data_IF_212887544377
#
_entry.id   IF_212887544377
#
_cell.length_a   1.000
_cell.length_b   1.000
_cell.length_c   1.000
_cell.angle_alpha   90.00
_cell.angle_beta   90.00
_cell.angle_gamma   90.00
#
_symmetry.space_group_name_H-M   'P 1'
#
loop_
_entity.id
_entity.type
_entity.pdbx_description
1 polymer ?
#
# COMPACT_ATOMS: atom_id res chain seq x y z
N UNK A 1 23.44 1.32 -13.12
CA UNK A 1 24.04 0.58 -12.95
C UNK A 1 24.45 0.18 -11.62
N UNK A 2 24.22 1.34 -10.89
CA UNK A 2 23.95 0.90 -9.65
C UNK A 2 22.72 0.06 -8.98
N UNK A 3 21.50 0.70 -9.21
CA UNK A 3 20.74 -0.64 -8.83
C UNK A 3 20.54 -1.82 -9.30
N UNK A 4 21.59 -2.31 -10.22
CA UNK A 4 22.02 -3.46 -10.11
C UNK A 4 23.51 -4.29 -8.97
N UNK A 5 23.90 -3.48 -8.29
CA UNK A 5 24.77 -3.48 -7.65
C UNK A 5 24.21 -4.26 -6.25
N UNK A 6 23.10 -3.85 -5.65
CA UNK A 6 22.14 -4.21 -4.58
C UNK A 6 21.13 -5.38 -4.67
N UNK A 7 21.13 -5.96 -3.65
CA UNK A 7 20.65 -7.32 -3.78
C UNK A 7 18.95 -7.07 -4.08
N UNK A 8 18.43 -5.88 -3.36
CA UNK A 8 17.34 -5.44 -3.70
C UNK A 8 17.29 -3.91 -3.61
N UNK A 9 16.41 -2.98 -4.23
CA UNK A 9 16.18 -1.69 -4.30
C UNK A 9 14.54 -1.68 -4.19
N UNK A 10 14.05 -0.65 -3.03
CA UNK A 10 13.05 -0.62 -2.72
C UNK A 10 12.93 1.03 -2.59
N UNK A 11 11.52 1.17 -3.19
CA UNK A 11 11.05 2.57 -3.25
C UNK A 11 9.97 2.22 -2.44
N UNK A 12 10.27 3.47 -1.29
CA UNK A 12 9.00 4.00 -0.24
C UNK A 12 8.76 5.95 -0.60
N UNK A 13 7.54 5.55 -0.21
CA UNK A 13 6.49 6.86 -0.73
C UNK A 13 7.06 8.23 0.53
N UNK A 14 8.19 8.01 1.27
CA UNK A 14 8.20 9.36 2.01
C UNK A 14 9.73 9.09 3.19
N UNK A 15 10.48 10.15 3.25
CA UNK A 15 11.82 9.83 4.13
C UNK A 15 11.07 9.21 5.86
N UNK A 16 10.42 8.98 6.20
CA UNK A 16 9.77 9.12 7.53
C UNK A 16 9.72 6.99 7.60
N UNK A 17 8.98 6.75 6.50
CA UNK A 17 8.93 5.29 5.97
C UNK A 17 10.39 4.72 5.82
N UNK A 18 10.86 5.18 4.82
CA UNK A 18 12.70 4.98 4.78
C UNK A 18 13.11 4.88 6.10
N UNK A 19 13.31 5.78 7.29
CA UNK A 19 13.94 5.71 8.36
C UNK A 19 13.45 5.04 8.87
N UNK A 20 11.84 4.65 9.38
CA UNK A 20 11.38 3.46 9.82
C UNK A 20 12.25 2.34 9.31
N UNK A 21 12.04 1.93 7.80
CA UNK A 21 12.77 0.76 6.99
C UNK A 21 14.12 0.77 7.78
N UNK A 22 14.82 1.42 7.94
CA UNK A 22 16.56 1.12 8.14
C UNK A 22 16.19 1.06 9.71
N UNK A 23 15.51 1.78 10.65
CA UNK A 23 15.54 1.52 12.03
C UNK A 23 15.26 0.06 12.60
N UNK A 24 14.21 -0.46 11.64
CA UNK A 24 13.33 -1.82 11.94
C UNK A 24 14.51 -3.04 11.30
N UNK A 25 15.51 -2.60 11.10
CA UNK A 25 16.30 -3.57 9.83
C UNK A 25 15.72 -4.60 8.86
N UNK A 26 14.56 -3.62 8.17
CA UNK A 26 14.34 -4.16 6.99
C UNK A 26 14.78 -3.53 5.56
N UNK A 27 15.55 -2.79 5.79
CA UNK A 27 16.78 -2.14 4.65
C UNK A 27 18.19 -2.02 5.29
N UNK A 28 18.90 -2.08 4.75
CA UNK A 28 20.69 -2.02 5.99
C UNK A 28 20.96 -0.17 5.26
N UNK A 29 20.55 0.21 3.96
CA UNK A 29 20.75 1.44 3.85
C UNK A 29 19.54 2.03 3.02
N UNK A 30 19.64 3.84 2.94
CA UNK A 30 19.38 4.28 2.31
C UNK A 30 19.49 5.30 1.55
N UNK A 31 19.31 5.76 0.30
CA UNK A 31 19.45 6.62 -0.42
C UNK A 31 18.51 7.59 -0.51
N UNK A 32 18.55 9.20 -0.71
CA UNK A 32 17.30 10.26 -0.23
C UNK A 32 18.65 11.33 -0.80
N UNK A 33 18.42 12.33 -0.82
CA UNK A 33 18.74 13.69 -0.75
C UNK A 33 19.47 14.47 0.12
N UNK A 34 21.01 15.07 -0.85
CA UNK A 34 22.04 14.97 0.53
C UNK A 34 21.65 16.59 2.05
N UNK A 35 20.62 17.30 1.41
CA UNK A 35 19.76 17.81 2.41
C UNK A 35 19.40 17.60 3.07
N UNK A 36 18.03 16.92 2.66
CA UNK A 36 17.14 15.81 3.41
C UNK A 36 18.25 14.96 4.49
N UNK A 37 18.79 14.46 4.13
CA UNK A 37 20.03 13.02 4.98
C UNK A 37 20.70 14.64 5.96
N UNK A 38 21.63 15.12 5.81
CA UNK A 38 21.89 16.32 7.10
C UNK A 38 20.46 16.63 7.76
N UNK A 39 19.36 17.03 7.61
CA UNK A 39 18.47 17.18 8.72
C UNK A 39 18.04 16.39 9.43
N UNK A 40 18.34 14.98 8.83
CA UNK A 40 17.15 13.85 9.40
C UNK A 40 18.09 13.27 10.20
N UNK A 41 19.71 13.67 9.80
CA UNK A 41 20.92 12.78 10.93
C UNK A 41 20.81 14.02 12.67
N UNK A 42 20.59 15.24 11.81
CA UNK A 42 20.93 15.97 13.34
C UNK A 42 19.50 15.86 13.93
N UNK A 43 18.22 15.81 13.23
CA UNK A 43 16.59 15.49 14.14
C UNK A 43 17.01 14.19 14.88
N UNK A 44 17.86 13.08 14.14
CA UNK A 44 17.47 11.63 14.93
C UNK A 44 19.07 11.69 15.76
N UNK A 45 19.33 12.26 15.97
CA UNK A 45 20.82 12.24 17.33
C UNK A 45 21.96 11.27 17.29
N UNK A 46 22.45 11.39 15.56
CA UNK A 46 23.59 10.63 15.35
C UNK A 46 23.80 9.36 15.30
N UNK A 47 22.09 7.98 15.38
CA UNK A 47 22.20 6.79 15.32
C UNK A 47 22.41 6.41 13.82
N UNK A 48 22.86 7.09 12.76
CA UNK A 48 23.45 6.90 11.44
C UNK A 48 24.36 7.70 11.01
N UNK A 49 25.04 6.74 9.80
CA UNK A 49 26.26 8.00 9.36
C UNK A 49 25.92 7.75 8.00
N UNK A 50 26.28 8.89 7.30
CA UNK A 50 26.26 9.35 6.01
C UNK A 50 27.37 8.69 5.40
N UNK A 51 27.59 8.07 4.49
CA UNK A 51 28.49 7.84 3.59
C UNK A 51 29.24 8.70 2.52
N UNK A 52 30.26 8.72 2.61
CA UNK A 52 31.10 9.68 1.82
C UNK A 52 30.66 9.37 -0.30
N UNK A 53 30.30 8.06 -0.62
CA UNK A 53 29.99 7.73 -1.26
C UNK A 53 28.59 8.12 -2.43
N UNK A 54 28.49 9.01 -3.26
CA UNK A 54 27.22 9.38 -4.19
C UNK A 54 26.63 8.54 -4.93
N UNK A 55 25.63 8.32 -4.99
CA UNK A 55 24.57 7.28 -5.75
C UNK A 55 24.45 7.69 -7.34
N UNK A 56 24.37 9.28 -7.52
CA UNK A 56 23.84 10.24 -8.43
C UNK A 56 24.44 11.69 -7.59
N UNK A 57 24.88 12.24 -8.58
CA UNK A 57 25.10 13.81 -8.80
C UNK A 57 23.52 14.61 -9.70
N UNK A 58 23.12 15.60 -8.99
CA UNK A 58 21.81 16.28 -9.67
C UNK A 58 22.05 17.51 -9.74
N UNK A 59 21.18 18.44 -9.88
CA UNK A 59 21.35 20.19 -9.96
C UNK A 59 19.95 19.96 -9.63
N UNK A 60 19.47 21.00 -8.91
CA UNK A 60 18.28 21.85 -8.24
C UNK A 60 17.98 23.34 -9.53
N UNK A 61 17.07 23.03 -10.04
CA UNK A 61 16.51 24.30 -10.72
C UNK A 61 15.41 24.97 -10.44
N UNK A 62 15.19 25.93 -10.31
CA UNK A 62 13.58 26.98 -10.62
C UNK A 62 13.22 26.22 -12.38
N UNK A 63 11.84 26.10 -12.43
CA UNK A 63 11.00 26.04 -13.34
C UNK A 63 9.98 27.04 -13.26
N UNK A 64 10.37 27.02 -14.86
CA UNK A 64 9.15 28.62 -14.94
C UNK A 64 8.39 28.10 -16.24
N UNK A 65 6.74 28.30 -16.25
CA UNK A 65 5.60 28.07 -17.30
C UNK A 65 6.79 28.72 -18.88
N UNK A 66 6.82 28.08 -19.79
CA UNK A 66 7.13 28.21 -20.99
C UNK A 66 7.01 29.76 -21.46
N UNK A 67 7.29 30.04 -22.46
CA UNK A 67 7.11 31.71 -22.54
C UNK A 67 7.30 32.85 -21.51
N UNK A 68 7.19 32.67 -20.30
CA UNK A 68 7.86 33.55 -19.28
C UNK A 68 8.96 34.19 -18.86
N UNK A 69 9.36 34.22 -20.19
CA UNK A 69 10.77 34.69 -20.06
C UNK A 69 11.19 36.07 -18.80
N UNK A 70 10.10 37.27 -18.67
CA UNK A 70 10.55 38.53 -18.06
C UNK A 70 10.41 37.85 -15.98
N UNK A 71 9.81 37.06 -15.62
CA UNK A 71 9.33 36.74 -14.40
C UNK A 71 11.04 35.61 -14.23
N UNK A 72 11.18 34.63 -15.23
CA UNK A 72 12.56 33.62 -15.00
C UNK A 72 13.98 35.09 -15.33
N UNK A 73 13.97 36.09 -15.59
CA UNK A 73 15.09 36.83 -15.82
C UNK A 73 14.72 37.49 -14.33
N UNK A 74 14.00 38.11 -14.45
CA UNK A 74 13.60 39.11 -12.65
C UNK A 74 14.39 38.15 -11.15
N UNK A 75 14.02 36.51 -11.67
CA UNK A 75 14.24 35.76 -10.52
C UNK A 75 16.24 35.54 -10.53
N UNK A 76 16.46 35.49 -11.65
CA UNK A 76 17.68 34.97 -12.01
C UNK A 76 18.57 36.35 -11.61
N UNK A 77 17.87 37.28 -12.04
CA UNK A 77 19.12 38.68 -11.38
C UNK A 77 19.20 38.39 -9.87
N UNK A 78 18.08 38.67 -9.19
CA UNK A 78 17.54 38.23 -7.75
C UNK A 78 18.78 37.70 -7.41
N UNK A 79 19.36 36.82 -7.97
CA UNK A 79 20.16 35.12 -7.53
C UNK A 79 21.15 35.55 -7.33
N UNK A 80 21.42 36.59 -8.71
CA UNK A 80 22.78 36.85 -9.07
C UNK A 80 23.27 38.09 -8.34
N UNK A 81 22.26 38.88 -7.47
CA UNK A 81 22.48 39.94 -6.85
C UNK A 81 22.89 39.15 -5.30
N UNK A 82 22.23 38.24 -4.65
CA UNK A 82 21.95 37.11 -3.39
C UNK A 82 23.46 36.69 -3.47
N UNK A 83 24.33 36.58 -5.17
CA UNK A 83 25.48 35.80 -4.67
C UNK A 83 26.65 36.62 -4.14
N UNK A 84 26.39 38.34 -5.42
CA UNK A 84 27.43 38.74 -5.44
C UNK A 84 27.37 39.57 -3.76
N UNK A 85 26.09 39.94 -3.11
CA UNK A 85 26.64 40.51 -1.57
C UNK A 85 26.36 39.47 -0.52
N UNK A 86 26.94 37.82 -1.36
CA UNK A 86 27.15 36.97 -0.12
C UNK A 86 26.13 36.70 0.69
N UNK A 87 24.71 37.33 0.56
CA UNK A 87 23.40 36.97 1.39
C UNK A 87 22.94 35.69 1.13
N UNK A 88 23.31 34.34 -0.28
CA UNK A 88 23.20 33.43 -0.85
C UNK A 88 24.01 32.26 -0.06
N UNK A 89 24.86 32.53 0.57
CA UNK A 89 26.10 31.85 0.78
C UNK A 89 25.70 32.09 2.64
N UNK A 90 25.39 32.58 3.18
CA UNK A 90 24.65 33.22 4.59
C UNK A 90 23.81 32.04 4.72
N UNK A 91 23.08 32.08 3.82
CA UNK A 91 21.48 31.14 3.51
C UNK A 91 22.31 29.39 3.55
N UNK A 92 22.92 29.43 2.88
CA UNK A 92 23.77 28.27 2.63
C UNK A 92 24.10 27.73 3.56
N UNK A 93 25.11 28.75 4.49
CA UNK A 93 25.66 28.19 5.34
C UNK A 93 24.80 27.72 6.76
N UNK A 94 23.70 29.03 6.87
CA UNK A 94 22.62 28.74 8.14
C UNK A 94 22.12 27.15 7.82
N UNK A 95 21.46 26.92 6.60
CA UNK A 95 21.30 25.73 6.09
C UNK A 95 22.29 23.94 6.18
N UNK A 96 23.24 24.67 6.33
CA UNK A 96 24.76 23.50 6.20
C UNK A 96 25.01 22.79 5.02
N UNK A 97 24.69 23.61 3.58
CA UNK A 97 24.21 23.28 2.65
C UNK A 97 25.74 24.00 1.98
N UNK A 98 26.46 24.41 1.79
CA UNK A 98 27.96 25.41 1.72
C UNK A 98 28.31 24.29 0.26
N UNK A 99 28.46 23.01 0.62
CA UNK A 99 29.05 22.24 -0.72
C UNK A 99 28.63 22.05 -1.57
N UNK A 100 26.91 22.33 -1.51
CA UNK A 100 26.03 22.39 -2.84
C UNK A 100 25.35 23.46 -3.47
N UNK A 101 26.06 24.35 -3.44
CA UNK A 101 26.06 25.72 -3.65
C UNK A 101 26.32 25.37 -5.41
N UNK A 102 25.93 25.62 -6.53
CA UNK A 102 26.13 25.38 -7.54
C UNK A 102 25.83 26.64 -8.92
N UNK A 103 25.66 27.81 -8.07
CA UNK A 103 24.71 29.10 -8.68
C UNK A 103 26.47 29.81 -8.62
N UNK A 104 26.47 30.63 -10.07
CA UNK A 104 27.72 30.73 -10.85
C UNK A 104 28.41 29.89 -11.31
N UNK A 105 28.95 28.84 -10.90
CA UNK A 105 29.56 27.53 -11.66
C UNK A 105 29.60 27.62 -12.93
N UNK A 106 30.64 27.74 -13.45
CA UNK A 106 30.61 27.51 -15.14
C UNK A 106 30.06 26.05 -15.22
N UNK A 107 28.88 26.10 -16.31
CA UNK A 107 28.14 24.36 -16.49
C UNK A 107 26.63 24.85 -16.25
N UNK A 108 26.18 25.84 -15.20
CA UNK A 108 24.81 25.91 -14.97
C UNK A 108 24.67 26.37 -16.01
N UNK A 109 24.62 27.18 -16.64
CA UNK A 109 24.16 28.10 -18.14
C UNK A 109 23.67 26.93 -19.38
N UNK A 110 24.64 26.01 -19.50
CA UNK A 110 24.44 25.30 -20.23
C UNK A 110 23.30 24.53 -20.42
N UNK A 111 22.53 23.88 -19.07
CA UNK A 111 21.76 22.83 -18.90
C UNK A 111 20.34 24.00 -19.19
N UNK A 112 20.62 25.01 -18.91
CA UNK A 112 19.17 26.04 -19.75
C UNK A 112 18.92 25.82 -21.00
N UNK A 113 19.32 25.15 -22.00
CA UNK A 113 19.66 25.25 -23.65
C UNK A 113 19.05 23.44 -23.66
N UNK A 114 19.21 22.61 -23.04
CA UNK A 114 18.77 21.17 -23.49
C UNK A 114 17.28 20.89 -23.95
N UNK A 115 16.97 22.24 -24.86
CA UNK A 115 16.05 22.49 -26.18
C UNK A 115 15.79 21.36 -27.25
N UNK A 116 15.97 20.28 -26.93
CA UNK A 116 15.81 18.86 -27.28
C UNK A 116 15.36 17.76 -26.42
N UNK A 117 14.58 17.79 -25.54
CA UNK A 117 13.42 16.70 -24.86
C UNK A 117 12.94 16.91 -26.80
N UNK A 118 13.32 15.49 -27.53
CA UNK A 118 12.73 15.18 -28.58
C UNK A 118 12.13 13.73 -27.86
N UNK A 119 11.04 14.35 -27.33
CA UNK A 119 9.98 13.48 -27.00
C UNK A 119 9.21 12.58 -28.40
N UNK A 120 9.94 12.18 -29.22
CA UNK A 120 9.57 11.09 -30.04
C UNK A 120 8.23 10.89 -29.61
N UNK A 121 7.21 11.32 -29.96
CA UNK A 121 5.78 11.08 -30.65
C UNK A 121 5.85 9.40 -30.43
N UNK A 122 6.75 8.37 -30.10
CA UNK A 122 5.86 7.52 -29.73
C UNK A 122 4.26 7.01 -29.86
N UNK A 123 4.33 6.02 -31.19
CA UNK A 123 2.57 5.57 -31.19
C UNK A 123 2.07 4.74 -29.93
N UNK A 124 0.66 6.24 -29.51
CA UNK A 124 0.35 5.54 -28.75
C UNK A 124 0.13 4.42 -28.18
N UNK A 125 -0.32 3.36 -29.18
CA UNK A 125 -0.69 1.96 -28.93
C UNK A 125 0.54 1.82 -28.33
N UNK A 126 1.67 1.71 -28.53
CA UNK A 126 3.27 1.02 -28.75
C UNK A 126 3.45 1.22 -27.26
N UNK A 127 3.55 2.96 -26.26
CA UNK A 127 3.29 3.97 -25.13
C UNK A 127 2.57 2.01 -24.50
N UNK A 128 1.18 2.06 -24.98
CA UNK A 128 0.53 1.45 -23.62
C UNK A 128 0.75 0.07 -23.71
N UNK A 129 1.44 -0.58 -24.51
CA UNK A 129 1.64 -1.65 -24.64
C UNK A 129 3.01 -1.95 -23.67
N UNK A 130 3.63 -1.27 -24.16
CA UNK A 130 5.23 -1.10 -22.78
C UNK A 130 4.81 -1.23 -21.56
N UNK A 131 3.85 0.36 -21.14
CA UNK A 131 3.44 0.07 -19.61
C UNK A 131 2.52 -1.28 -19.55
N UNK A 132 1.52 -1.74 -19.76
CA UNK A 132 1.19 -2.95 -19.29
C UNK A 132 2.09 -4.04 -18.81
N UNK A 133 2.85 -4.22 -20.02
CA UNK A 133 4.32 -4.73 -19.55
C UNK A 133 5.05 -4.80 -18.45
N UNK A 134 5.20 -3.58 -18.32
CA UNK A 134 5.91 -2.76 -16.65
C UNK A 134 4.90 -3.32 -15.31
N UNK A 135 3.51 -2.57 -15.69
CA UNK A 135 2.26 -3.19 -14.86
C UNK A 135 2.68 -4.60 -14.40
N UNK A 136 2.91 -5.59 -15.32
CA UNK A 136 2.38 -7.09 -15.25
C UNK A 136 2.79 -7.68 -14.09
N UNK A 137 3.83 -7.31 -13.51
CA UNK A 137 4.14 -8.04 -12.10
C UNK A 137 3.69 -7.84 -11.07
N UNK A 138 2.94 -6.03 -10.78
CA UNK A 138 1.81 -5.31 -9.86
C UNK A 138 0.68 -6.27 -10.05
N UNK A 139 0.25 -6.48 -11.05
CA UNK A 139 -1.27 -7.38 -11.11
C UNK A 139 -1.14 -8.75 -10.74
N UNK A 140 -0.05 -9.49 -10.99
CA UNK A 140 0.17 -10.71 -10.21
C UNK A 140 0.23 -10.42 -8.80
N UNK A 141 1.08 -8.99 -7.88
CA UNK A 141 1.05 -9.03 -6.65
C UNK A 141 -0.37 -8.66 -6.35
N UNK A 142 -1.67 -7.84 -6.60
CA UNK A 142 -2.14 -7.60 -6.25
C UNK A 142 -3.27 -9.01 -6.63
N UNK A 143 -3.69 -10.02 -7.49
CA UNK A 143 -3.95 -10.78 -7.41
C UNK A 143 -3.64 -11.72 -6.12
N UNK A 144 -2.45 -11.89 -6.00
CA UNK A 144 -1.89 -12.70 -5.17
C UNK A 144 -2.36 -12.13 -3.32
N UNK A 145 -2.23 -10.78 -3.30
CA UNK A 145 -2.70 -10.49 -2.24
C UNK A 145 -4.23 -10.66 -1.96
N UNK A 146 -5.26 -10.30 -2.98
CA UNK A 146 -6.73 -10.60 -3.44
C UNK A 146 -6.77 -12.19 -2.74
N UNK A 147 -6.02 -13.44 -3.29
CA UNK A 147 -6.95 -14.62 -3.00
C UNK A 147 -6.17 -15.15 -1.59
N UNK A 148 -4.93 -14.71 -1.49
CA UNK A 148 -4.54 -15.24 0.02
C UNK A 148 -5.34 -14.48 1.28
N UNK A 149 -5.55 -12.94 1.10
CA UNK A 149 -6.41 -12.56 2.00
C UNK A 149 -7.83 -13.52 2.44
N UNK A 150 -9.08 -13.65 1.14
CA UNK A 150 -9.58 -14.61 1.02
C UNK A 150 -9.61 -15.79 1.83
N UNK A 151 -8.58 -16.71 0.91
CA UNK A 151 -8.09 -18.03 1.95
C UNK A 151 -8.16 -18.00 3.09
N UNK A 152 -7.22 -17.16 4.00
CA UNK A 152 -7.10 -17.12 5.29
C UNK A 152 -7.92 -16.59 5.92
N UNK A 153 -8.71 -15.24 5.32
CA UNK A 153 -10.08 -14.31 6.27
C UNK A 153 -10.93 -15.20 6.42
N UNK A 154 -11.75 -15.66 5.33
CA UNK A 154 -12.95 -16.49 5.29
C UNK A 154 -12.89 -17.47 6.49
N UNK A 155 -11.79 -18.90 6.46
CA UNK A 155 -11.82 -19.40 7.67
C UNK A 155 -11.82 -19.38 9.22
N UNK A 156 -10.81 -17.78 8.93
CA UNK A 156 -10.45 -17.66 10.24
C UNK A 156 -11.68 -16.48 10.29
N UNK A 157 -12.60 -16.17 10.09
CA UNK A 157 -13.60 -14.76 10.33
C UNK A 157 -14.80 -16.05 10.98
N UNK A 158 -14.77 -17.60 10.22
CA UNK A 158 -15.86 -18.55 10.66
C UNK A 158 -15.53 -19.03 12.30
N UNK A 159 -14.36 -18.87 12.94
CA UNK A 159 -13.46 -19.31 14.11
C UNK A 159 -14.02 -18.38 14.72
N UNK A 160 -13.76 -17.15 14.04
CA UNK A 160 -13.96 -15.89 15.48
C UNK A 160 -15.28 -15.94 15.07
N UNK A 161 -16.49 -16.18 14.83
CA UNK A 161 -17.67 -16.36 14.64
C UNK A 161 -18.19 -17.20 16.40
N UNK A 162 -17.51 -18.35 15.94
CA UNK A 162 -17.66 -19.52 16.91
C UNK A 162 -17.17 -18.87 18.65
N UNK A 163 -16.21 -18.14 18.51
CA UNK A 163 -15.20 -17.44 19.50
C UNK A 163 -16.65 -16.74 20.16
N UNK A 164 -17.06 -15.69 19.05
CA UNK A 164 -17.68 -14.70 19.49
C UNK A 164 -19.13 -14.94 20.06
N UNK A 165 -20.15 -16.53 19.70
CA UNK A 165 -21.20 -16.75 19.75
C UNK A 165 -20.78 -17.79 21.20
N UNK A 166 -19.53 -18.16 21.56
CA UNK A 166 -19.20 -18.86 22.73
C UNK A 166 -19.72 -18.50 23.42
N UNK A 167 -20.35 -19.88 25.16
CA UNK A 167 -21.31 -19.59 25.82
C UNK A 167 -19.94 -18.67 27.10
N UNK A 168 -18.41 -18.99 27.06
CA UNK A 168 -17.72 -18.38 27.53
C UNK A 168 -17.67 -16.99 27.82
N UNK A 169 -17.94 -16.46 28.48
CA UNK A 169 -18.00 -14.77 28.55
C UNK A 169 -16.76 -14.12 28.28
N UNK A 170 -15.72 -14.35 28.59
CA UNK A 170 -14.69 -14.09 28.16
C UNK A 170 -14.07 -14.31 27.29
N UNK A 171 -14.43 -14.92 26.31
CA UNK A 171 -13.45 -15.86 24.98
C UNK A 171 -14.87 -14.68 23.95
N UNK A 172 -15.82 -14.48 24.58
CA UNK A 172 -16.94 -13.64 23.67
C UNK A 172 -16.57 -12.38 23.87
N UNK A 173 -15.66 -11.56 24.88
CA UNK A 173 -15.24 -10.16 24.99
C UNK A 173 -14.33 -9.82 24.62
N UNK A 174 -13.38 -11.18 24.36
CA UNK A 174 -12.22 -10.81 23.46
C UNK A 174 -12.37 -10.72 21.98
N UNK A 175 -13.38 -11.68 21.44
CA UNK A 175 -13.94 -11.69 19.87
C UNK A 175 -14.30 -10.11 19.58
N UNK A 176 -15.21 -9.84 20.69
CA UNK A 176 -16.11 -8.30 20.99
C UNK A 176 -15.25 -7.46 20.17
N UNK A 177 -14.08 -6.94 21.37
CA UNK A 177 -12.96 -6.34 21.38
C UNK A 177 -12.09 -6.51 20.17
N UNK A 178 -11.84 -7.32 19.78
CA UNK A 178 -10.77 -7.23 18.59
C UNK A 178 -11.81 -7.31 17.10
N UNK A 179 -12.89 -7.73 16.80
CA UNK A 179 -13.88 -7.04 15.93
C UNK A 179 -13.99 -5.92 15.84
N UNK A 180 -14.17 -5.02 17.03
CA UNK A 180 -14.28 -3.69 17.63
C UNK A 180 -13.22 -2.84 17.03
N UNK A 181 -11.89 -3.03 17.07
CA UNK A 181 -10.80 -2.96 16.59
C UNK A 181 -10.64 -2.89 15.51
N UNK A 182 -10.78 -3.84 14.85
CA UNK A 182 -10.44 -4.00 13.20
C UNK A 182 -11.23 -3.03 12.66
N UNK A 183 -12.67 -3.19 13.15
CA UNK A 183 -13.35 -2.50 12.27
C UNK A 183 -14.03 -0.75 12.19
N UNK A 184 -13.18 -0.19 13.44
CA UNK A 184 -13.36 0.75 14.17
C UNK A 184 -12.01 1.79 13.94
N UNK A 185 -10.94 1.02 12.98
CA UNK A 185 -10.02 1.68 12.86
C UNK A 185 -9.45 1.55 11.48
N UNK A 186 -8.82 2.42 10.83
CA UNK A 186 -8.46 2.12 9.23
C UNK A 186 -7.44 1.06 9.14
N UNK A 187 -7.80 0.41 8.15
CA UNK A 187 -6.99 -1.07 8.20
C UNK A 187 -5.01 -0.18 7.37
N UNK A 188 -4.91 0.81 6.68
CA UNK A 188 -3.99 1.53 6.51
C UNK A 188 -3.04 1.51 7.73
N UNK A 189 -3.47 1.61 8.75
CA UNK A 189 -2.58 1.70 10.43
C UNK A 189 -2.63 0.55 10.78
N UNK A 190 -3.62 -0.24 10.59
CA UNK A 190 -3.56 -1.52 11.04
C UNK A 190 -2.45 -2.00 10.13
N UNK A 191 -1.97 -2.07 9.04
CA UNK A 191 -1.02 -2.45 8.20
C UNK A 191 0.50 -2.36 8.99
N UNK A 192 0.75 -0.98 9.22
CA UNK A 192 1.92 -0.63 9.77
C UNK A 192 1.98 -0.93 10.82
N UNK A 193 0.99 -0.97 11.74
CA UNK A 193 0.95 -1.76 12.80
C UNK A 193 1.64 -3.38 13.15
N UNK A 194 0.96 -3.68 12.11
CA UNK A 194 1.63 -5.58 11.95
C UNK A 194 2.57 -5.27 11.26
N UNK A 195 3.36 -4.74 10.36
CA UNK A 195 4.24 -4.56 10.28
C UNK A 195 5.21 -4.05 10.97
N UNK A 196 5.46 -2.95 11.30
CA UNK A 196 6.52 -2.29 12.68
C UNK A 196 6.44 -2.93 14.33
N UNK A 197 5.44 -3.42 14.34
CA UNK A 197 4.83 -3.67 15.36
C UNK A 197 5.92 -4.68 16.42
N UNK A 198 6.51 -5.45 15.48
CA UNK A 198 7.34 -6.61 16.04
C UNK A 198 8.69 -6.08 16.20
N UNK A 199 9.08 -4.95 15.69
CA UNK A 199 10.28 -4.06 16.09
C UNK A 199 10.30 -3.35 17.50
N UNK A 200 9.20 -2.44 17.47
CA UNK A 200 8.71 -1.51 18.53
C UNK A 200 8.58 -1.78 19.76
N UNK A 201 7.71 -3.42 19.19
CA UNK A 201 7.22 -3.91 20.89
C UNK A 201 8.21 -4.99 21.54
N UNK A 202 9.02 -5.12 20.56
CA UNK A 202 9.81 -6.55 21.18
C UNK A 202 11.06 -6.81 20.54
N UNK A 203 11.25 -5.52 19.89
CA UNK A 203 12.98 -5.33 19.40
C UNK A 203 13.07 -6.27 18.39
N UNK A 204 12.08 -7.01 17.41
CA UNK A 204 12.61 -8.12 16.38
C UNK A 204 13.06 -7.47 15.27
N UNK A 205 14.14 -7.50 14.83
CA UNK A 205 14.95 -7.19 13.62
C UNK A 205 13.92 -7.73 12.26
N UNK A 206 13.48 -6.77 11.34
CA UNK A 206 12.61 -7.17 10.24
C UNK A 206 13.34 -7.16 8.99
N UNK A 207 12.84 -8.76 8.58
CA UNK A 207 13.45 -9.13 7.44
C UNK A 207 12.52 -8.33 6.42
N UNK A 208 13.13 -8.05 4.86
CA UNK A 208 12.33 -7.79 3.61
C UNK A 208 11.47 -8.71 3.74
N UNK A 209 11.40 -10.15 3.52
CA UNK A 209 10.38 -10.87 3.08
C UNK A 209 9.55 -10.91 3.92
N UNK A 210 9.41 -10.41 5.08
CA UNK A 210 8.25 -10.03 6.02
C UNK A 210 7.61 -9.38 5.78
N UNK A 211 7.71 -8.16 4.72
CA UNK A 211 7.01 -7.32 4.15
C UNK A 211 5.99 -8.18 3.56
N UNK A 212 5.55 -8.87 2.94
CA UNK A 212 5.14 -9.71 1.91
C UNK A 212 3.94 -10.59 3.35
N UNK A 213 4.53 -11.50 4.04
CA UNK A 213 3.56 -11.81 5.64
C UNK A 213 3.05 -10.42 6.43
N UNK A 214 3.39 -9.56 6.71
CA UNK A 214 2.68 -8.81 7.18
C UNK A 214 1.16 -7.97 6.68
N UNK A 215 1.68 -8.01 4.98
CA UNK A 215 0.58 -7.23 4.27
C UNK A 215 -0.37 -8.52 4.56
N UNK A 216 -0.33 -9.67 4.26
CA UNK A 216 -1.59 -10.99 4.11
C UNK A 216 -1.97 -11.01 5.59
N UNK A 217 -1.05 -11.01 6.70
CA UNK A 217 -1.31 -10.65 8.20
C UNK A 217 -2.20 -9.87 8.27
N UNK A 218 -2.41 -8.70 7.92
CA UNK A 218 -2.90 -7.75 8.55
C UNK A 218 -4.38 -7.68 7.39
N UNK A 219 -4.23 -8.06 6.21
CA UNK A 219 -5.77 -7.88 5.62
C UNK A 219 -6.64 -8.88 5.94
N UNK A 220 -5.76 -10.43 6.52
CA UNK A 220 -6.68 -11.25 6.90
C UNK A 220 -7.04 -11.00 8.00
N UNK A 221 -6.68 -10.45 9.22
CA UNK A 221 -6.74 -10.49 10.27
C UNK A 221 -8.09 -9.04 10.04
N UNK A 222 -8.29 -8.07 9.44
CA UNK A 222 -9.34 -6.99 9.00
C UNK A 222 -9.91 -7.95 8.66
N UNK A 223 -10.07 -8.15 7.57
CA UNK A 223 -11.44 -8.92 6.56
C UNK A 223 -11.92 -10.00 7.97
N UNK A 224 -11.44 -11.12 8.27
CA UNK A 224 -11.76 -11.93 9.41
C UNK A 224 -12.59 -11.43 10.09
N UNK A 225 -12.68 -10.43 10.96
CA UNK A 225 -13.18 -9.11 11.48
C UNK A 225 -14.57 -8.88 10.77
N UNK A 226 -14.44 -8.38 9.61
CA UNK A 226 -16.00 -8.09 8.92
C UNK A 226 -16.79 -9.61 8.89
N UNK A 227 -15.63 -10.48 8.09
CA UNK A 227 -16.49 -12.00 8.06
C UNK A 227 -17.27 -12.50 9.51
N UNK A 228 -16.81 -12.26 10.82
CA UNK A 228 -17.16 -12.76 11.87
C UNK A 228 -18.32 -12.08 11.65
N UNK A 229 -18.66 -10.99 11.77
CA UNK A 229 -20.13 -10.30 11.70
C UNK A 229 -21.08 -11.03 10.94
N UNK A 230 -20.66 -10.90 9.97
CA UNK A 230 -21.37 -11.30 8.75
C UNK A 230 -21.90 -12.92 8.95
N UNK A 231 -21.00 -13.39 9.41
CA UNK A 231 -21.51 -14.68 9.72
C UNK A 231 -22.21 -15.14 10.95
N UNK A 232 -22.00 -14.23 12.22
CA UNK A 232 -22.53 -14.32 13.18
C UNK A 232 -24.23 -13.64 12.97
N UNK A 233 -24.23 -12.25 12.02
CA UNK A 233 -26.05 -12.02 11.95
C UNK A 233 -25.84 -13.13 10.58
N UNK A 234 -25.90 -13.82 9.86
CA UNK A 234 -26.48 -15.28 9.46
C UNK A 234 -26.89 -16.48 9.82
N UNK A 235 -26.51 -16.58 11.03
CA UNK A 235 -26.60 -18.00 11.78
C UNK A 235 -27.59 -17.21 12.38
N UNK A 236 -27.78 -16.12 13.22
CA UNK A 236 -28.64 -15.56 14.01
C UNK A 236 -30.13 -15.45 13.26
N UNK A 237 -29.83 -15.03 11.90
CA UNK A 237 -31.43 -15.01 11.20
C UNK A 237 -31.95 -16.45 10.94
N UNK A 238 -31.47 -17.65 11.09
CA UNK A 238 -31.94 -18.97 11.05
C UNK A 238 -32.73 -19.13 11.90
N UNK A 239 -34.30 -19.25 11.81
CA UNK A 239 -35.54 -19.52 12.60
C UNK A 239 -35.00 -20.61 13.54
N UNK A 240 -35.22 -19.78 14.97
CA UNK A 240 -35.42 -20.58 16.12
C UNK A 240 -35.67 -22.29 15.81
N UNK A 241 -37.25 -22.22 15.27
CA UNK A 241 -37.85 -23.17 14.80
C UNK A 241 -36.62 -24.31 13.95
N UNK A 242 -35.59 -24.41 13.28
CA UNK A 242 -35.01 -24.99 12.36
C UNK A 242 -34.24 -25.98 13.84
N UNK A 243 -33.57 -25.37 15.14
CA UNK A 243 -32.81 -26.01 15.82
C UNK A 243 -33.90 -26.90 16.43
N UNK A 244 -35.40 -26.24 16.39
CA UNK A 244 -36.56 -27.14 17.13
C UNK A 244 -36.75 -28.61 16.77
N UNK A 245 -36.85 -28.18 15.65
CA UNK A 245 -37.59 -29.49 14.36
C UNK A 245 -35.87 -30.33 14.17
N UNK A 246 -34.60 -30.21 14.27
CA UNK A 246 -33.08 -30.87 14.09
C UNK A 246 -33.40 -31.65 15.61
N UNK A 247 -33.58 -31.21 16.83
CA UNK A 247 -33.41 -31.55 17.92
C UNK A 247 -34.83 -32.53 18.25
N UNK A 248 -35.81 -32.47 17.59
CA UNK A 248 -36.83 -33.45 17.49
C UNK A 248 -36.86 -34.39 16.29
N UNK A 249 -35.69 -34.41 15.53
CA UNK A 249 -35.25 -35.47 14.65
C UNK A 249 -33.75 -36.39 15.33
N UNK A 250 -33.55 -35.80 16.56
CA UNK A 250 -32.31 -36.87 17.00
C UNK A 250 -30.80 -36.29 16.15
N UNK A 251 -31.25 -34.78 15.66
CA UNK A 251 -29.39 -34.40 15.55
C UNK A 251 -28.34 -34.27 16.45
N UNK A 252 -27.71 -34.42 16.79
CA UNK A 252 -26.84 -33.87 17.29
C UNK A 252 -26.53 -32.56 17.12
N UNK A 253 -25.79 -31.60 17.81
CA UNK A 253 -25.60 -30.21 17.37
C UNK A 253 -24.88 -29.85 16.51
N UNK A 254 -23.62 -30.58 16.41
CA UNK A 254 -22.81 -30.24 15.08
C UNK A 254 -23.43 -31.02 13.65
N UNK A 255 -24.50 -31.99 14.14
CA UNK A 255 -25.34 -32.22 13.00
C UNK A 255 -26.08 -31.33 12.28
N UNK A 256 -26.89 -30.61 13.16
CA UNK A 256 -27.78 -29.39 12.75
C UNK A 256 -27.01 -28.41 12.61
N UNK A 257 -25.99 -27.95 12.85
CA UNK A 257 -25.48 -26.81 12.40
C UNK A 257 -24.41 -27.36 10.90
N UNK A 258 -23.72 -28.25 10.38
CA UNK A 258 -23.38 -29.08 9.74
C UNK A 258 -24.15 -28.74 8.06
N UNK A 259 -25.79 -29.45 8.83
CA UNK A 259 -26.61 -30.38 7.78
C UNK A 259 -27.88 -29.01 7.55
N UNK A 260 -27.90 -28.22 8.35
CA UNK A 260 -29.14 -27.61 8.44
C UNK A 260 -28.63 -26.06 8.67
N UNK A 261 -27.99 -25.25 9.38
CA UNK A 261 -28.20 -24.48 9.90
C UNK A 261 -27.08 -23.59 8.96
N UNK A 262 -25.63 -24.48 8.24
CA UNK A 262 -24.43 -23.60 7.71
C UNK A 262 -25.17 -23.78 6.43
N UNK A 263 -25.59 -24.14 6.01
CA UNK A 263 -26.18 -24.44 4.04
C UNK A 263 -27.01 -22.86 3.76
N UNK A 264 -28.01 -23.08 4.78
CA UNK A 264 -29.03 -21.83 5.23
C UNK A 264 -28.24 -20.23 5.52
N UNK A 265 -27.16 -20.46 6.32
CA UNK A 265 -26.39 -19.50 6.59
C UNK A 265 -25.58 -19.01 5.45
N UNK A 266 -25.16 -19.82 4.98
CA UNK A 266 -24.18 -19.44 4.07
C UNK A 266 -25.16 -18.92 2.79
N UNK A 267 -26.40 -19.45 2.21
CA UNK A 267 -27.13 -18.63 1.43
C UNK A 267 -27.57 -16.97 1.47
N UNK A 268 -27.46 -17.05 3.75
CA UNK A 268 -28.11 -15.41 3.67
C UNK A 268 -26.66 -14.97 3.83
N UNK A 269 -25.83 -15.11 3.72
CA UNK A 269 -24.62 -14.25 3.74
C UNK A 269 -23.58 -13.99 2.86
N UNK A 270 -24.04 -14.81 1.41
CA UNK A 270 -23.29 -14.55 0.23
C UNK A 270 -23.79 -12.81 0.11
N UNK A 271 -25.17 -12.36 -0.24
CA UNK A 271 -24.59 -10.58 -0.60
C UNK A 271 -24.20 -9.77 -0.25
N UNK A 272 -23.95 -9.59 1.63
CA UNK A 272 -22.82 -9.37 2.15
C UNK A 272 -21.13 -9.31 1.90
N UNK A 273 -21.11 -10.68 1.97
CA UNK A 273 -19.72 -11.11 1.37
C UNK A 273 -19.69 -11.04 -0.19
N UNK A 274 -20.08 -10.98 -0.73
CA UNK A 274 -20.17 -10.34 -2.43
C UNK A 274 -19.54 -9.02 -2.11
N UNK A 275 -20.24 -8.05 -1.71
CA UNK A 275 -19.80 -6.71 -1.21
C UNK A 275 -18.44 -6.57 -0.43
N UNK A 276 -17.79 -7.42 0.62
CA UNK A 276 -16.70 -7.22 1.09
C UNK A 276 -15.40 -7.75 -0.02
N UNK A 277 -15.99 -9.02 -0.79
CA UNK A 277 -15.08 -9.92 -2.01
C UNK A 277 -14.38 -8.35 -2.67
N UNK A 278 -15.53 -7.64 -3.11
CA UNK A 278 -15.31 -6.02 -4.07
C UNK A 278 -15.01 -5.40 -3.40
N UNK A 279 -14.67 -5.13 -2.15
CA UNK A 279 -14.33 -3.91 -1.91
C UNK A 279 -12.38 -4.49 -1.42
N UNK A 280 -12.75 -5.63 -0.68
CA UNK A 280 -10.95 -6.16 -0.88
C UNK A 280 -10.38 -6.26 -2.45
N UNK A 281 -10.94 -6.00 -3.27
CA UNK A 281 -9.90 -5.93 -4.47
C UNK A 281 -9.29 -4.42 -4.77
N UNK A 282 -10.35 -3.44 -4.18
CA UNK A 282 -9.85 -2.02 -4.48
C UNK A 282 -8.98 -1.44 -2.93
N UNK A 283 -9.15 -2.36 -1.68
CA UNK A 283 -8.39 -2.10 -0.41
C UNK A 283 -6.63 -2.96 -0.67
N UNK A 284 -6.71 -4.07 -1.86
CA UNK A 284 -5.24 -4.21 -2.17
C UNK A 284 -4.28 -3.45 -2.44
N UNK A 285 -4.62 -1.74 -3.00
CA UNK A 285 -3.79 -0.56 -3.14
C UNK A 285 -3.01 -0.19 -1.41
N UNK A 286 -3.91 -0.61 -0.62
CA UNK A 286 -3.39 0.24 0.80
C UNK A 286 -2.43 -0.72 1.07
N UNK A 287 -1.39 -2.10 0.18
CA UNK A 287 -0.24 -2.55 0.77
C UNK A 287 0.58 -1.39 0.05
N UNK A 288 0.56 -0.37 -0.60
CA UNK A 288 1.63 0.67 -0.49
C UNK A 288 2.15 1.40 0.40
N UNK A 289 1.48 1.14 1.38
CA UNK A 289 1.67 2.16 2.65
C UNK A 289 2.94 0.84 3.19
N UNK A 290 3.47 -0.32 3.29
CA UNK A 290 4.02 -1.16 3.54
C UNK A 290 5.35 -0.90 2.51
N UNK A 291 5.24 -0.20 1.70
CA UNK A 291 6.07 -0.14 0.62
C UNK A 291 6.17 -1.80 -0.04
N UNK A 292 4.85 -2.36 -0.40
CA UNK A 292 4.73 -3.43 -1.12
C UNK A 292 4.41 -3.27 -2.78
N UNK A 293 5.42 -3.98 -3.38
CA UNK A 293 5.55 -3.49 -4.76
C UNK A 293 3.92 -4.10 -5.46
N UNK A 294 2.94 -3.86 -5.30
CA UNK A 294 1.08 -4.50 -5.87
C UNK A 294 1.07 -3.33 -7.37
N UNK A 295 0.26 -3.48 -7.81
CA UNK A 295 -0.41 -2.80 -9.46
C UNK A 295 -0.57 -1.48 -8.90
N UNK A 296 -0.53 -0.54 -7.77
CA UNK A 296 -0.99 1.01 -7.79
C UNK A 296 0.22 1.24 -7.27
N UNK A 297 0.99 0.60 -6.34
CA UNK A 297 2.41 1.17 -5.97
C UNK A 297 3.34 1.15 -7.33
N UNK A 298 3.15 0.07 -8.38
CA UNK A 298 3.98 0.00 -9.95
C UNK A 298 4.07 1.02 -10.78
N UNK A 299 2.24 1.48 -10.60
CA UNK A 299 1.82 2.45 -11.73
C UNK A 299 2.03 4.04 -10.87
N UNK A 300 2.31 4.33 -9.63
CA UNK A 300 2.93 5.13 -9.24
C UNK A 300 4.64 5.31 -9.94
N UNK A 301 5.44 4.18 -9.61
CA UNK A 301 6.64 4.26 -9.72
C UNK A 301 7.02 4.71 -11.18
N UNK A 302 5.92 4.19 -12.13
CA UNK A 302 6.11 4.27 -13.86
C UNK A 302 5.78 5.60 -14.29
N UNK A 303 4.51 6.02 -13.33
CA UNK A 303 3.62 7.31 -13.91
C UNK A 303 4.88 8.59 -13.30
N UNK A 304 5.95 8.32 -12.65
CA UNK A 304 6.82 9.88 -11.73
C UNK A 304 7.99 9.57 -12.79
N UNK A 305 8.95 7.88 -13.20
CA UNK A 305 9.86 7.72 -14.12
C UNK A 305 9.57 8.39 -15.33
N UNK A 306 8.21 8.16 -16.12
CA UNK A 306 7.58 8.98 -17.22
C UNK A 306 6.77 10.02 -17.30
N UNK A 307 7.20 10.73 -15.98
CA UNK A 307 6.66 12.26 -15.98
C UNK A 307 4.83 12.48 -16.78
N UNK A 308 4.04 10.65 -16.42
CA UNK A 308 3.00 10.37 -17.37
C UNK A 308 1.91 10.50 -16.71
N UNK A 309 0.52 10.80 -16.80
CA UNK A 309 -0.49 9.95 -15.56
C UNK A 309 -1.03 8.86 -16.24
N UNK A 310 -0.45 8.52 -17.76
CA UNK A 310 -1.33 7.18 -18.24
C UNK A 310 -0.98 5.99 -17.25
N UNK A 311 0.24 5.57 -16.72
CA UNK A 311 0.16 4.36 -15.97
C UNK A 311 -1.23 4.20 -14.85
N UNK A 312 -1.27 5.63 -14.36
CA UNK A 312 -2.33 5.44 -13.08
C UNK A 312 -4.15 4.84 -13.95
N UNK A 313 -3.74 5.50 -15.12
CA UNK A 313 -5.18 5.17 -15.96
C UNK A 313 -5.53 3.84 -16.30
N UNK A 314 -4.21 3.16 -16.85
CA UNK A 314 -3.97 1.68 -17.13
C UNK A 314 -4.19 0.73 -15.71
N UNK A 315 -3.48 1.01 -14.69
CA UNK A 315 -3.95 0.61 -13.35
C UNK A 315 -5.77 0.74 -12.88
N UNK A 316 -5.85 1.97 -13.36
CA UNK A 316 -7.07 2.25 -12.87
C UNK A 316 -8.36 1.35 -13.65
N UNK A 317 -8.00 0.58 -14.96
CA UNK A 317 -8.66 0.36 -15.70
C UNK A 317 -8.15 -1.62 -15.40
N UNK A 318 -7.27 -1.73 -15.10
CA UNK A 318 -7.05 -3.03 -14.38
C UNK A 318 -8.09 -3.07 -13.35
N UNK A 319 -8.29 -2.73 -12.34
CA UNK A 319 -8.85 -2.45 -11.22
C UNK A 319 -10.54 -2.44 -11.56
N UNK A 320 -10.69 -1.78 -12.47
CA UNK A 320 -12.50 -2.03 -13.65
C UNK A 320 -12.76 -3.05 -13.42
N UNK A 321 -11.81 -4.09 -14.39
CA UNK A 321 -11.74 -4.98 -15.29
C UNK A 321 -11.81 -6.50 -14.09
N UNK A 322 -10.86 -5.74 -13.15
CA UNK A 322 -10.42 -7.69 -12.22
C UNK A 322 -11.71 -7.19 -11.28
N UNK A 323 -12.70 -6.18 -11.04
CA UNK A 323 -13.27 -5.81 -9.56
C UNK A 323 -14.70 -6.20 -10.33
N UNK A 324 -15.07 -6.13 -11.84
CA UNK A 324 -16.13 -6.37 -12.60
C UNK A 324 -16.01 -7.84 -12.74
N UNK A 325 -15.03 -8.72 -12.94
CA UNK A 325 -14.42 -10.22 -13.42
C UNK A 325 -15.44 -10.75 -12.06
N UNK A 326 -14.45 -10.45 -10.81
CA UNK A 326 -14.84 -10.41 -9.60
C UNK A 326 -16.24 -10.79 -9.08
N UNK A 327 -17.08 -9.09 -9.30
CA UNK A 327 -18.62 -9.32 -9.18
C UNK A 327 -19.77 -10.28 -9.84
N UNK A 328 -18.99 -10.58 -11.02
CA UNK A 328 -19.53 -12.15 -11.96
C UNK A 328 -19.67 -12.98 -11.34
N UNK A 329 -18.26 -13.51 -10.93
CA UNK A 329 -17.77 -14.45 -10.36
C UNK A 329 -18.57 -14.87 -9.48
N UNK A 330 -18.68 -13.75 -8.78
CA UNK A 330 -19.62 -13.66 -7.05
C UNK A 330 -21.25 -14.03 -6.90
N UNK A 331 -21.72 -13.14 -8.42
CA UNK A 331 -23.31 -13.36 -9.02
C UNK A 331 -23.55 -14.33 -9.31
N UNK A 332 -22.64 -15.39 -10.13
CA UNK A 332 -22.57 -16.68 -10.49
C UNK A 332 -23.05 -17.95 -9.50
N UNK A 333 -22.21 -17.24 -8.42
CA UNK A 333 -21.92 -17.99 -7.09
C UNK A 333 -23.58 -18.05 -6.46
N UNK A 334 -23.80 -16.82 -5.98
CA UNK A 334 -24.91 -15.98 -5.33
C UNK A 334 -26.34 -17.17 -6.03
N UNK A 335 -26.51 -16.90 -7.46
CA UNK A 335 -27.61 -17.69 -8.57
C UNK A 335 -27.21 -19.02 -8.02
N UNK A 336 -26.15 -19.80 -7.97
CA UNK A 336 -26.25 -21.17 -7.98
C UNK A 336 -26.75 -21.63 -6.50
N UNK A 337 -26.90 -20.84 -6.10
CA UNK A 337 -27.46 -21.12 -4.87
C UNK A 337 -28.52 -21.25 -4.28
N UNK A 338 -29.97 -19.82 -5.22
CA UNK A 338 -31.11 -19.64 -5.26
C UNK A 338 -32.17 -20.95 -5.23
N UNK A 339 -32.06 -22.20 -5.34
CA UNK A 339 -32.67 -22.95 -5.46
C UNK A 339 -33.24 -23.99 -4.10
N UNK A 340 -33.13 -23.19 -3.09
CA UNK A 340 -33.78 -23.12 -2.15
C UNK A 340 -34.66 -22.12 -2.16
N UNK A 341 -35.96 -21.97 -2.08
CA UNK A 341 -36.91 -20.93 -1.91
C UNK A 341 -37.77 -20.74 -0.69
#
# INVERSE_FOLDING_TARGET
ALAASFQSLQQVSDYNSAFMNLESGSVDAVCMDIGVAKYELEARASKYVMLNEHVSSEQYGIGFKKGNTELRNQVQEALNEMLADGTFNEIAQKWKLEESVCLGQSGADEVLLAENGQTQKKNSVAQLGEIIVQLKNGMFATLGIFILTLVFSLPLGLVITFIRMSKVKLLQWIAKIYISIMRGTPLMLQLLVVFFGPYYLFGISLSYSYRFYAVIIGFALNYAAYFAEIYRAGIEAVPAGQYEAAEVLGYSKTQTFVRIIFPQMVKRVMPPVTNEVITLVKDTSLAFALAYTEMFTLAKQVAATNASIMPLFVAGVFYYIFNFLVAWIMEQIEKSMQYYR
#
